data_IF_914447068582
#
_entry.id   IF_914447068582
#
_cell.length_a   1.000
_cell.length_b   1.000
_cell.length_c   1.000
_cell.angle_alpha   90.00
_cell.angle_beta   90.00
_cell.angle_gamma   90.00
#
_symmetry.space_group_name_H-M   'P 1'
#
loop_
_entity.id
_entity.type
_entity.pdbx_description
1 polymer ?
#
# COMPACT_ATOMS: atom_id res chain seq x y z
N UNK A 1 70.91 30.44 7.06
CA UNK A 1 69.47 29.70 8.13
C UNK A 1 68.51 29.66 6.83
N UNK A 2 68.21 28.15 6.61
CA UNK A 2 67.10 27.81 5.60
C UNK A 2 65.73 28.00 5.75
N UNK A 3 65.27 28.85 4.74
CA UNK A 3 63.72 28.89 4.53
C UNK A 3 63.27 27.49 3.82
N UNK A 4 62.49 26.88 4.79
CA UNK A 4 61.22 25.48 4.85
C UNK A 4 60.42 25.71 3.65
N UNK A 5 60.11 25.88 2.31
CA UNK A 5 59.45 25.53 1.70
C UNK A 5 59.33 24.32 2.01
N UNK A 6 57.30 24.19 1.92
CA UNK A 6 56.85 23.10 1.86
C UNK A 6 56.92 22.41 0.44
N UNK A 7 57.50 21.26 0.30
CA UNK A 7 56.99 20.54 -0.65
C UNK A 7 55.93 20.81 -1.43
N UNK A 8 55.97 21.10 -3.27
CA UNK A 8 54.79 20.91 -3.59
C UNK A 8 54.74 19.68 -3.92
N UNK A 9 55.17 18.70 -4.03
CA UNK A 9 54.66 17.43 -3.96
C UNK A 9 53.80 16.82 -2.94
N UNK A 10 53.85 17.47 -1.38
CA UNK A 10 53.38 17.10 -0.19
C UNK A 10 51.96 18.08 -0.49
N UNK A 11 52.16 19.28 -1.03
CA UNK A 11 50.56 19.68 -0.99
C UNK A 11 49.42 19.15 -2.16
N UNK A 12 50.37 18.51 -2.85
CA UNK A 12 49.67 17.68 -4.33
C UNK A 12 48.86 16.62 -3.99
N UNK A 13 49.50 15.69 -2.84
CA UNK A 13 49.26 14.44 -2.40
C UNK A 13 48.43 15.11 -0.99
N UNK A 14 47.97 16.14 -0.80
CA UNK A 14 47.28 16.94 0.83
C UNK A 14 46.09 16.88 -0.05
N UNK A 15 46.11 17.74 -1.36
CA UNK A 15 45.07 17.99 -2.40
C UNK A 15 44.20 16.64 -2.52
N UNK A 16 44.65 15.83 -2.97
CA UNK A 16 43.88 14.37 -3.37
C UNK A 16 43.66 13.69 -2.74
N UNK A 17 44.10 13.41 -1.27
CA UNK A 17 43.72 13.02 -0.31
C UNK A 17 42.02 13.86 0.68
N UNK A 18 42.25 15.05 0.63
CA UNK A 18 41.05 15.77 0.90
C UNK A 18 40.04 15.57 -0.21
N UNK A 19 40.57 15.49 -1.71
CA UNK A 19 39.19 15.47 -2.74
C UNK A 19 38.53 13.91 -2.83
N UNK A 20 39.41 13.52 -1.77
CA UNK A 20 38.69 12.02 -2.05
C UNK A 20 38.05 11.95 -0.84
N UNK A 21 38.31 12.63 0.14
CA UNK A 21 37.43 12.83 1.68
C UNK A 21 36.11 13.54 0.95
N UNK A 22 36.47 14.11 -0.31
CA UNK A 22 34.62 15.24 0.00
C UNK A 22 34.00 14.53 -1.15
N UNK A 23 34.23 13.23 -1.66
CA UNK A 23 33.42 12.42 -2.92
C UNK A 23 32.32 12.32 -2.02
N UNK A 24 31.19 12.84 -2.48
CA UNK A 24 29.63 11.92 -1.87
C UNK A 24 29.29 10.27 -2.00
N UNK A 25 29.15 9.75 -1.11
CA UNK A 25 28.67 8.46 -0.95
C UNK A 25 27.26 7.57 -0.47
N UNK A 26 26.97 7.55 -1.09
CA UNK A 26 25.25 7.34 -1.26
C UNK A 26 24.86 6.55 0.08
N UNK A 27 26.00 5.53 0.44
CA UNK A 27 25.85 4.35 1.71
C UNK A 27 25.92 5.23 2.76
N UNK A 28 26.90 5.83 2.73
CA UNK A 28 27.38 6.59 4.15
C UNK A 28 26.94 7.92 4.32
N UNK A 29 26.39 8.90 3.40
CA UNK A 29 25.89 10.11 3.53
C UNK A 29 24.38 10.10 3.21
N UNK A 30 23.76 11.09 4.38
CA UNK A 30 22.61 11.65 4.12
C UNK A 30 22.00 12.34 3.13
N UNK A 31 21.08 11.84 2.36
CA UNK A 31 20.80 12.78 0.77
C UNK A 31 19.48 12.66 0.83
N UNK A 32 18.86 13.20 0.33
CA UNK A 32 17.00 13.36 -0.69
C UNK A 32 17.23 12.71 -1.50
N UNK A 33 15.90 12.03 -1.72
CA UNK A 33 15.61 11.58 -3.58
C UNK A 33 14.47 11.83 -3.70
N UNK A 34 14.18 12.24 -4.64
CA UNK A 34 12.75 12.57 -5.52
C UNK A 34 11.84 11.59 -5.86
N UNK A 35 10.69 11.23 -5.09
CA UNK A 35 9.42 10.49 -5.97
C UNK A 35 8.54 11.44 -6.93
N UNK A 36 9.13 10.59 -8.45
CA UNK A 36 8.19 11.51 -9.68
C UNK A 36 6.56 11.12 -9.38
N UNK A 37 6.85 10.19 -8.93
CA UNK A 37 5.04 9.53 -8.98
C UNK A 37 3.99 10.68 -8.07
N UNK A 38 4.71 10.88 -6.92
CA UNK A 38 3.61 11.66 -5.82
C UNK A 38 4.46 12.95 -5.77
N UNK A 39 5.05 13.59 -6.74
CA UNK A 39 6.01 15.00 -6.72
C UNK A 39 6.43 15.31 -5.29
N UNK A 40 7.21 14.13 -4.12
CA UNK A 40 7.59 14.14 -3.36
C UNK A 40 9.59 13.96 -2.85
N UNK A 41 9.73 14.61 -2.15
CA UNK A 41 11.34 14.60 -1.75
C UNK A 41 11.24 13.45 -0.45
N UNK A 42 11.86 12.31 -0.64
CA UNK A 42 12.43 11.20 0.96
C UNK A 42 13.69 11.68 1.31
N UNK A 43 14.30 11.64 2.68
CA UNK A 43 14.97 11.52 3.31
C UNK A 43 15.68 10.24 3.53
N UNK A 44 16.69 10.13 3.13
CA UNK A 44 17.70 8.73 2.77
C UNK A 44 18.86 8.64 4.08
N UNK A 45 18.35 8.78 4.91
CA UNK A 45 19.89 8.46 6.35
C UNK A 45 20.66 7.06 6.26
N UNK A 46 21.11 7.08 5.77
CA UNK A 46 22.00 5.29 5.52
C UNK A 46 21.98 4.46 6.63
N UNK A 47 22.87 5.62 7.70
CA UNK A 47 23.25 5.63 9.49
C UNK A 47 21.84 5.08 10.02
N UNK A 48 21.06 5.44 9.83
CA UNK A 48 19.70 4.99 10.72
C UNK A 48 19.78 3.48 11.29
N UNK A 49 19.39 2.80 10.41
CA UNK A 49 19.53 1.03 10.92
C UNK A 49 20.98 0.97 11.87
N UNK A 50 21.96 1.74 12.00
CA UNK A 50 23.34 1.18 13.64
C UNK A 50 22.98 1.89 14.70
N UNK A 51 21.63 2.28 14.53
CA UNK A 51 20.96 3.04 15.97
C UNK A 51 20.65 1.61 16.66
N UNK A 52 21.03 1.43 18.28
CA UNK A 52 20.27 0.12 19.27
C UNK A 52 19.08 0.50 19.50
N UNK A 53 18.81 -0.99 18.80
CA UNK A 53 16.87 -1.23 18.81
C UNK A 53 16.37 -1.07 20.33
N UNK A 54 16.05 -0.60 21.38
CA UNK A 54 15.07 -0.83 22.57
C UNK A 54 13.82 -0.95 22.43
N UNK A 55 13.02 -0.52 21.39
CA UNK A 55 11.64 -0.88 21.33
C UNK A 55 11.16 -1.44 21.23
N UNK A 56 9.72 -1.66 20.69
CA UNK A 56 8.59 -2.32 20.29
C UNK A 56 9.39 -3.67 19.45
N UNK A 57 8.97 -5.11 20.04
CA UNK A 57 9.65 -5.80 19.20
C UNK A 57 8.16 -7.20 18.74
N UNK A 58 7.77 -7.28 17.60
CA UNK A 58 6.81 -7.50 17.07
C UNK A 58 6.92 -9.19 17.40
N UNK A 59 5.79 -9.31 17.28
CA UNK A 59 5.13 -11.04 18.22
C UNK A 59 5.14 -11.92 16.79
N UNK A 60 5.97 -12.65 16.64
CA UNK A 60 5.43 -13.87 16.11
C UNK A 60 4.46 -14.06 15.37
N UNK A 61 3.81 -14.00 14.25
CA UNK A 61 2.63 -14.76 13.89
C UNK A 61 2.75 -15.78 13.66
N UNK A 62 2.51 -16.78 14.92
CA UNK A 62 2.07 -17.74 15.27
C UNK A 62 0.20 -18.38 15.72
N UNK A 63 -0.34 -18.25 14.25
CA UNK A 63 -1.76 -18.36 14.91
C UNK A 63 -1.89 -19.78 14.03
N UNK A 64 -1.98 -20.78 13.99
CA UNK A 64 -2.41 -21.99 12.72
C UNK A 64 -3.55 -21.02 13.08
N UNK A 65 -3.64 -20.75 11.60
CA UNK A 65 -5.47 -20.38 10.84
C UNK A 65 -6.00 -21.86 10.22
N UNK A 66 -7.16 -22.04 10.99
CA UNK A 66 -7.68 -23.06 10.49
C UNK A 66 -8.53 -22.63 8.78
N UNK A 67 -7.91 -24.05 8.11
CA UNK A 67 -8.38 -23.88 6.44
C UNK A 67 -9.54 -23.16 6.47
N UNK A 68 -10.83 -23.77 7.35
CA UNK A 68 -12.10 -23.69 6.74
C UNK A 68 -12.93 -23.10 8.30
N UNK A 69 -13.36 -21.51 8.63
CA UNK A 69 -13.83 -20.98 9.62
C UNK A 69 -15.16 -21.43 9.30
N UNK A 70 -16.38 -21.62 10.08
CA UNK A 70 -18.00 -21.22 9.65
C UNK A 70 -18.17 -19.67 10.29
N UNK A 71 -17.27 -19.23 11.62
CA UNK A 71 -17.17 -18.14 11.78
C UNK A 71 -16.60 -17.06 11.34
N UNK A 72 -15.74 -17.46 10.27
CA UNK A 72 -15.59 -16.46 8.86
C UNK A 72 -16.12 -15.96 8.50
N UNK A 73 -17.08 -14.72 8.27
CA UNK A 73 -17.83 -14.40 6.94
C UNK A 73 -16.86 -14.36 5.80
N UNK A 74 -16.18 -14.22 5.70
CA UNK A 74 -15.13 -14.62 4.24
C UNK A 74 -15.34 -16.13 3.84
N UNK A 75 -15.09 -16.80 4.57
CA UNK A 75 -15.65 -18.66 3.92
C UNK A 75 -16.37 -18.87 3.46
N UNK A 76 -16.17 -19.64 2.13
CA UNK A 76 -17.38 -20.27 1.99
C UNK A 76 -18.75 -21.44 2.32
N UNK A 77 -19.72 -20.72 2.28
CA UNK A 77 -21.42 -21.22 3.40
C UNK A 77 -21.13 -20.59 4.20
N UNK A 78 -19.99 -19.50 4.19
CA UNK A 78 -20.39 -18.99 6.09
C UNK A 78 -21.53 -17.46 6.05
N UNK A 79 -22.14 -17.54 7.17
CA UNK A 79 -23.23 -15.86 7.08
C UNK A 79 -22.24 -14.95 7.59
N UNK A 80 -22.78 -13.79 6.32
CA UNK A 80 -22.11 -12.58 6.84
C UNK A 80 -23.01 -11.52 7.09
N UNK A 81 -22.13 -10.48 7.70
CA UNK A 81 -22.82 -9.51 8.69
C UNK A 81 -24.80 -9.10 8.31
N UNK A 82 -24.60 -9.14 6.77
CA UNK A 82 -25.78 -8.64 6.48
C UNK A 82 -26.83 -9.73 6.26
N UNK A 83 -26.29 -10.94 7.03
CA UNK A 83 -27.24 -12.55 6.99
C UNK A 83 -26.99 -13.01 5.63
N UNK A 84 -26.19 -12.60 4.74
CA UNK A 84 -26.60 -13.58 3.11
C UNK A 84 -25.24 -14.57 3.61
N UNK A 85 -25.49 -15.49 2.79
CA UNK A 85 -24.62 -16.90 2.84
C UNK A 85 -23.79 -16.99 2.08
N UNK A 86 -22.08 -17.11 1.78
CA UNK A 86 -21.32 -17.33 0.94
C UNK A 86 -22.03 -18.35 0.19
N UNK A 87 -21.93 -18.14 -1.31
CA UNK A 87 -21.48 -19.32 -2.16
C UNK A 87 -20.57 -20.68 -1.85
N UNK A 88 -20.81 -21.93 -2.23
CA UNK A 88 -19.49 -22.17 -2.46
C UNK A 88 -19.00 -22.15 -3.43
N UNK A 89 -17.78 -21.37 -3.16
CA UNK A 89 -16.92 -21.01 -4.10
C UNK A 89 -15.47 -21.91 -4.51
N UNK A 90 -14.79 -22.16 -5.42
CA UNK A 90 -14.08 -22.91 -5.72
C UNK A 90 -12.28 -22.03 -5.76
N UNK A 91 -12.80 -20.82 -6.09
CA UNK A 91 -11.78 -19.86 -6.53
C UNK A 91 -12.12 -18.23 -5.66
N UNK A 92 -11.76 -17.65 -7.05
CA UNK A 92 -12.25 -15.94 -6.41
C UNK A 92 -13.64 -16.00 -6.07
N UNK A 93 -14.10 -14.85 -4.62
CA UNK A 93 -14.94 -14.46 -5.00
C UNK A 93 -15.19 -12.75 -4.29
N UNK A 94 -16.39 -12.34 -5.06
CA UNK A 94 -16.78 -11.08 -5.21
C UNK A 94 -17.75 -10.73 -5.11
N UNK A 95 -17.63 -9.77 -3.95
CA UNK A 95 -19.25 -9.48 -3.44
C UNK A 95 -19.32 -7.55 -2.49
N UNK A 96 -20.50 -6.95 -2.68
CA UNK A 96 -20.32 -5.71 -1.63
C UNK A 96 -19.96 -5.60 -0.44
N UNK A 97 -19.38 -4.97 -0.20
CA UNK A 97 -18.84 -4.86 1.30
C UNK A 97 -19.99 -4.19 1.86
N UNK A 98 -19.89 -5.21 3.22
CA UNK A 98 -21.84 -4.93 4.39
C UNK A 98 -21.52 -4.16 4.95
N UNK A 99 -20.02 -3.33 5.07
CA UNK A 99 -19.67 -2.36 5.97
C UNK A 99 -18.80 -0.85 4.69
N UNK A 100 -19.87 -0.27 3.76
CA UNK A 100 -19.04 0.13 2.92
C UNK A 100 -18.73 1.42 2.87
N UNK A 101 -17.31 1.77 3.00
CA UNK A 101 -16.97 3.49 3.22
C UNK A 101 -17.12 4.70 2.06
N UNK A 102 -17.92 3.77 1.14
CA UNK A 102 -19.04 4.74 -0.01
C UNK A 102 -19.99 4.36 -1.06
N UNK A 103 -20.91 4.62 -0.44
CA UNK A 103 -21.95 4.61 -0.97
C UNK A 103 -22.79 5.20 -2.53
N UNK A 104 -23.32 4.60 -3.14
CA UNK A 104 -23.43 5.53 -4.58
C UNK A 104 -24.75 6.36 -4.59
N UNK A 105 -25.47 6.49 -3.59
CA UNK A 105 -26.62 6.99 -3.43
C UNK A 105 -26.35 8.33 -1.93
N UNK A 106 -25.26 8.53 -1.45
CA UNK A 106 -24.90 9.07 -0.59
C UNK A 106 -25.03 10.82 -0.96
N UNK A 107 -26.32 11.42 0.12
CA UNK A 107 -26.37 12.66 -0.35
C UNK A 107 -25.29 13.85 -0.43
N UNK A 108 -25.38 14.60 -1.52
CA UNK A 108 -24.10 15.75 -1.56
C UNK A 108 -24.31 16.64 -0.01
N UNK A 109 -23.03 16.87 0.42
CA UNK A 109 -22.92 17.88 1.82
C UNK A 109 -23.54 19.13 1.41
N UNK A 110 -24.05 19.66 0.20
CA UNK A 110 -23.71 20.96 0.18
C UNK A 110 -22.91 22.14 -0.24
N UNK A 111 -23.20 23.67 -0.59
CA UNK A 111 -21.88 24.45 -0.68
C UNK A 111 -21.55 24.94 0.80
N UNK A 112 -20.38 24.73 0.51
CA UNK A 112 -19.76 25.35 2.28
C UNK A 112 -19.29 27.16 2.06
N UNK A 113 -19.76 27.70 2.85
CA UNK A 113 -20.29 29.08 3.11
C UNK A 113 -18.33 30.01 3.71
N UNK A 114 -17.72 28.47 4.25
CA UNK A 114 -16.62 28.89 5.09
C UNK A 114 -15.02 28.38 3.86
N UNK A 115 -14.13 29.20 3.88
CA UNK A 115 -13.09 28.81 3.03
C UNK A 115 -11.99 28.01 3.58
N UNK A 116 -11.66 27.77 5.03
CA UNK A 116 -11.19 26.72 5.36
C UNK A 116 -12.21 25.52 5.76
N UNK A 117 -13.42 25.25 5.50
CA UNK A 117 -14.43 24.11 6.01
C UNK A 117 -15.01 23.99 5.32
N UNK A 118 -14.36 23.32 3.58
CA UNK A 118 -15.05 22.56 2.89
C UNK A 118 -15.17 21.50 3.09
N UNK A 119 -16.28 20.83 2.61
CA UNK A 119 -16.86 19.73 2.20
C UNK A 119 -17.29 19.51 0.80
N UNK A 120 -16.94 17.81 0.05
CA UNK A 120 -17.65 17.29 -1.16
C UNK A 120 -18.03 16.36 -1.06
N UNK A 121 -18.83 16.21 -2.20
CA UNK A 121 -19.52 14.91 -2.42
C UNK A 121 -18.49 13.27 -2.35
N UNK A 122 -18.59 12.64 -1.77
CA UNK A 122 -18.15 11.26 -2.43
C UNK A 122 -18.67 10.27 -2.77
N UNK A 123 -19.23 9.71 -4.23
CA UNK A 123 -19.54 8.76 -3.69
C UNK A 123 -19.37 7.30 -4.60
N UNK A 124 -19.79 6.12 -4.50
CA UNK A 124 -18.83 5.04 -4.74
C UNK A 124 -19.28 3.84 -4.43
N UNK A 125 -18.82 2.94 -4.79
CA UNK A 125 -18.93 1.67 -4.26
C UNK A 125 -18.14 0.94 -3.65
N UNK A 126 -18.00 -0.11 -2.40
CA UNK A 126 -16.67 -1.05 -2.25
C UNK A 126 -17.21 -2.45 -2.15
N UNK A 127 -16.34 -3.31 -3.23
CA UNK A 127 -16.14 -4.53 -3.09
C UNK A 127 -15.10 -5.27 -2.49
N UNK A 128 -15.56 -6.38 -1.89
CA UNK A 128 -14.52 -7.51 -1.36
C UNK A 128 -14.40 -8.02 -2.20
N UNK A 129 -12.93 -8.97 -2.15
CA UNK A 129 -12.71 -10.36 -2.88
C UNK A 129 -11.98 -10.96 -2.19
N UNK A 130 -12.30 -12.24 -2.29
CA UNK A 130 -11.35 -13.66 -1.64
C UNK A 130 -11.01 -13.75 -2.58
N UNK A 131 -9.40 -14.02 -2.82
CA UNK A 131 -8.69 -14.67 -3.88
C UNK A 131 -8.67 -16.03 -3.65
N UNK A 132 -9.21 -17.00 -2.72
CA UNK A 132 -8.90 -18.72 -2.21
C UNK A 132 -10.32 -19.07 -1.05
N UNK A 133 -10.49 -19.98 -1.49
CA UNK A 133 -11.69 -20.33 -0.33
C UNK A 133 -11.05 -21.30 1.15
N UNK A 134 -10.11 -21.05 1.16
CA UNK A 134 -8.98 -21.58 1.81
C UNK A 134 -8.57 -20.49 2.78
N UNK A 135 -8.58 -20.69 4.08
CA UNK A 135 -7.98 -19.42 5.00
C UNK A 135 -6.58 -19.60 5.39
N UNK A 136 -6.28 -20.75 5.28
CA UNK A 136 -4.53 -21.17 5.70
C UNK A 136 -3.52 -20.59 4.10
N UNK A 137 -3.72 -20.65 3.56
CA UNK A 137 -3.48 -20.12 2.02
C UNK A 137 -3.27 -19.13 1.77
N UNK A 138 -2.08 -18.28 2.00
CA UNK A 138 -1.42 -17.12 1.28
C UNK A 138 -0.79 -16.68 -0.23
N UNK A 139 -1.29 -15.49 -1.06
CA UNK A 139 -0.29 -15.23 -1.97
C UNK A 139 0.99 -16.08 -2.59
N UNK A 140 1.82 -16.00 -2.03
CA UNK A 140 2.81 -16.55 -1.77
C UNK A 140 3.19 -18.24 -2.15
N UNK A 141 1.97 -18.93 -1.36
CA UNK A 141 1.64 -20.43 -1.59
C UNK A 141 0.63 -20.51 -2.21
N UNK A 142 -0.29 -19.75 -3.19
CA UNK A 142 -0.68 -20.15 -3.95
C UNK A 142 -0.20 -20.43 -5.15
N UNK A 143 -0.86 -21.84 -6.61
CA UNK A 143 -0.01 -21.90 -7.51
C UNK A 143 -0.73 -20.69 -8.71
N UNK A 144 0.52 -21.20 -9.61
CA UNK A 144 0.55 -19.81 -10.67
C UNK A 144 -0.55 -19.84 -11.61
N UNK A 145 -1.56 -21.20 -11.27
CA UNK A 145 -3.33 -20.67 -12.18
C UNK A 145 -4.11 -20.54 -11.04
N UNK A 146 -3.83 -19.97 -10.14
CA UNK A 146 -4.90 -19.83 -8.49
C UNK A 146 -4.62 -18.01 -8.96
N UNK A 147 -3.40 -17.87 -8.60
CA UNK A 147 -2.91 -15.99 -9.19
C UNK A 147 -3.37 -15.67 -9.87
N UNK A 148 -3.42 -16.59 -11.13
CA UNK A 148 -3.63 -16.28 -12.65
C UNK A 148 -5.27 -16.02 -12.39
N UNK A 149 -6.29 -16.42 -11.72
CA UNK A 149 -7.32 -16.38 -11.55
C UNK A 149 -7.59 -15.10 -10.91
N UNK A 150 -7.26 -14.76 -9.89
CA UNK A 150 -7.14 -13.10 -9.04
C UNK A 150 -7.08 -12.46 -10.12
N UNK A 151 -5.64 -12.47 -10.81
CA UNK A 151 -5.49 -10.87 -11.83
C UNK A 151 -6.37 -11.02 -12.83
N UNK A 152 -6.88 -12.42 -13.37
CA UNK A 152 -8.11 -12.30 -14.10
C UNK A 152 -9.52 -11.59 -13.77
N UNK A 153 -9.66 -11.38 -12.45
CA UNK A 153 -11.19 -11.30 -11.67
C UNK A 153 -10.63 -9.48 -11.10
N UNK A 154 -9.30 -9.03 -10.85
CA UNK A 154 -8.92 -7.97 -10.85
C UNK A 154 -9.24 -6.89 -12.26
N UNK A 155 -9.02 -7.95 -13.20
CA UNK A 155 -8.53 -6.98 -14.37
C UNK A 155 -10.40 -6.82 -14.96
N UNK A 156 -11.21 -7.90 -14.54
CA UNK A 156 -13.10 -7.85 -15.19
C UNK A 156 -13.40 -6.68 -14.15
N UNK A 157 -13.02 -6.77 -12.93
CA UNK A 157 -14.12 -6.19 -11.93
C UNK A 157 -13.07 -4.31 -11.93
N UNK A 158 -12.35 -4.03 -12.43
CA UNK A 158 -11.58 -2.90 -12.87
C UNK A 158 -12.14 -2.20 -14.14
N UNK A 159 -12.37 -3.41 -15.11
CA UNK A 159 -13.07 -2.77 -16.57
C UNK A 159 -14.52 -2.79 -16.01
N UNK A 160 -15.56 -3.00 -15.41
CA UNK A 160 -16.69 -3.00 -14.92
C UNK A 160 -16.79 -1.92 -14.04
N UNK A 161 -16.17 -1.42 -13.28
CA UNK A 161 -16.53 -0.66 -12.36
C UNK A 161 -15.65 0.75 -13.13
N UNK A 162 -14.63 0.31 -14.01
CA UNK A 162 -13.96 1.73 -14.73
C UNK A 162 -14.93 2.31 -16.04
N UNK A 163 -16.03 1.34 -15.85
CA UNK A 163 -17.16 1.98 -16.89
C UNK A 163 -17.98 3.20 -16.35
N UNK A 164 -18.22 2.80 -15.07
CA UNK A 164 -19.18 3.71 -14.58
C UNK A 164 -18.32 4.81 -13.17
N UNK A 165 -17.42 4.89 -13.16
CA UNK A 165 -16.62 5.60 -11.91
C UNK A 165 -15.50 5.83 -12.73
N UNK A 166 -15.05 7.13 -12.85
CA UNK A 166 -13.61 7.43 -13.61
C UNK A 166 -11.96 7.21 -12.54
N UNK A 167 -12.52 6.77 -11.13
CA UNK A 167 -11.54 6.26 -10.67
C UNK A 167 -12.05 4.83 -10.02
N UNK A 168 -11.22 3.91 -10.25
CA UNK A 168 -11.30 2.84 -9.22
C UNK A 168 -9.44 2.83 -8.78
N UNK A 169 -9.82 2.63 -7.45
CA UNK A 169 -8.89 2.24 -6.61
C UNK A 169 -8.47 0.67 -5.37
N UNK A 170 -7.70 -0.02 -5.55
CA UNK A 170 -7.69 -1.40 -5.20
C UNK A 170 -6.15 -1.44 -3.63
N UNK A 171 -7.01 -1.11 -2.49
CA UNK A 171 -6.77 -1.65 -1.63
C UNK A 171 -6.39 -3.23 -1.15
N UNK A 172 -4.88 -4.35 -0.99
CA UNK A 172 -4.92 -4.98 -0.79
C UNK A 172 -5.33 -5.37 1.18
N UNK A 173 -5.80 -5.55 1.74
CA UNK A 173 -5.54 -5.74 3.00
C UNK A 173 -4.66 -7.11 3.74
N UNK A 174 -4.49 -6.95 4.73
CA UNK A 174 -3.52 -8.57 5.16
C UNK A 174 -4.92 -9.84 4.89
N UNK A 175 -3.78 -10.64 4.91
CA UNK A 175 -4.58 -12.17 4.36
C UNK A 175 -5.53 -12.31 3.64
N UNK A 176 -5.12 -11.87 2.12
CA UNK A 176 -5.68 -12.27 0.93
C UNK A 176 -7.33 -11.80 0.25
N UNK A 177 -7.38 -10.31 1.23
CA UNK A 177 -8.63 -9.82 0.76
C UNK A 177 -8.21 -8.57 0.08
N UNK A 178 -9.00 -8.45 -1.05
CA UNK A 178 -9.13 -6.83 -1.73
C UNK A 178 -10.25 -6.18 -1.17
N UNK A 179 -10.17 -4.72 -0.92
CA UNK A 179 -11.25 -4.23 -1.33
C UNK A 179 -10.60 -3.05 -1.96
N UNK A 180 -11.68 -3.13 -3.35
CA UNK A 180 -11.78 -2.05 -4.06
C UNK A 180 -12.83 -1.17 -3.84
N UNK A 181 -12.28 0.34 -3.77
CA UNK A 181 -13.10 1.25 -3.86
C UNK A 181 -13.25 1.97 -5.24
N UNK A 182 -14.14 2.35 -5.70
CA UNK A 182 -14.81 2.92 -6.89
C UNK A 182 -15.32 4.11 -6.87
N UNK A 183 -14.59 5.84 -7.29
CA UNK A 183 -15.81 6.67 -7.08
C UNK A 183 -15.54 7.80 -8.00
N UNK A 184 -16.83 8.56 -7.87
CA UNK A 184 -17.39 9.65 -8.88
C UNK A 184 -16.54 10.85 -8.50
N UNK A 185 -15.41 11.55 -7.35
CA UNK A 185 -15.46 12.31 -6.97
C UNK A 185 -13.81 12.82 -8.02
N UNK A 186 -13.57 13.66 -8.53
CA UNK A 186 -12.53 14.13 -9.57
C UNK A 186 -11.23 14.01 -8.80
N UNK A 187 -11.32 13.35 -7.96
CA UNK A 187 -9.73 13.41 -6.90
C UNK A 187 -9.42 11.78 -6.83
N UNK A 188 -7.96 11.45 -6.92
CA UNK A 188 -7.66 10.07 -6.75
C UNK A 188 -7.35 9.60 -5.20
N UNK A 189 -7.73 10.57 -4.25
CA UNK A 189 -7.15 10.22 -2.64
C UNK A 189 -8.30 9.89 -2.08
N UNK A 190 -8.89 8.48 -2.06
CA UNK A 190 -9.56 7.98 -0.91
C UNK A 190 -8.53 6.99 -0.96
N UNK A 191 -7.65 6.78 0.02
CA UNK A 191 -6.70 6.19 0.84
C UNK A 191 -7.97 5.46 2.17
N UNK A 192 -9.18 4.52 2.33
CA UNK A 192 -9.83 3.88 3.12
C UNK A 192 -8.12 3.30 4.24
N UNK A 193 -8.40 3.84 5.29
CA UNK A 193 -7.67 3.08 6.36
C UNK A 193 -8.47 1.73 7.32
#
# INVERSE_FOLDING_TARGET
MSRSGTDPQQRQQASEADAAAATFRANDHQHIRYNPLQDEWVLVSAHRMKRPWQGQVEPQLLKTVPRHDPLNPLCPGAIRANGEVNPQYDSTFLFDNDFPALQPDAPSPGPSDHPLFQAKSARGVCKVMCFHPWSDVTLPLMSVPEIRAVVDAWASVTEELGAQYPWVQGVVRRELTWCLLANRAPYPYLIDL
#
